data_IF_134505885707
#
_entry.id   IF_134505885707
#
_cell.length_a   1.000
_cell.length_b   1.000
_cell.length_c   1.000
_cell.angle_alpha   90.00
_cell.angle_beta   90.00
_cell.angle_gamma   90.00
#
_symmetry.space_group_name_H-M   'P 1'
#
loop_
_entity.id
_entity.type
_entity.pdbx_description
1 polymer ?
#
# COMPACT_ATOMS: atom_id res chain seq x y z
N UNK A 1 4.55 -11.75 12.68
CA UNK A 1 3.34 -10.73 12.67
C UNK A 1 3.30 -9.72 14.05
N UNK A 2 3.52 -8.67 14.29
CA UNK A 2 3.58 -8.24 15.50
C UNK A 2 3.08 -6.53 14.83
N UNK A 3 1.47 -6.45 14.75
CA UNK A 3 0.60 -5.49 14.41
C UNK A 3 0.69 -4.57 15.52
N UNK A 4 1.10 -5.00 16.98
CA UNK A 4 0.94 -3.85 17.85
C UNK A 4 1.85 -2.86 17.50
N UNK A 5 3.11 -3.40 16.94
CA UNK A 5 3.97 -2.20 17.44
C UNK A 5 4.05 -1.44 15.59
N UNK A 6 2.88 -2.21 14.65
CA UNK A 6 2.49 -1.22 13.46
C UNK A 6 1.45 -0.01 13.79
N UNK A 7 0.24 -0.38 14.57
CA UNK A 7 -0.69 0.60 15.14
C UNK A 7 -0.05 1.77 15.87
N UNK A 8 1.57 1.40 16.65
CA UNK A 8 1.78 2.28 17.92
C UNK A 8 2.55 3.44 16.68
N UNK A 9 3.19 2.73 15.61
CA UNK A 9 3.87 3.77 14.42
C UNK A 9 3.17 4.53 13.87
N UNK A 10 1.51 3.70 13.46
CA UNK A 10 0.74 4.58 13.18
C UNK A 10 -0.14 5.66 13.32
N UNK A 11 -0.24 5.64 15.00
CA UNK A 11 -0.90 6.41 15.80
C UNK A 11 -0.10 7.77 15.93
N UNK A 12 1.49 7.35 15.92
CA UNK A 12 2.67 8.54 15.90
C UNK A 12 2.26 9.43 14.78
N UNK A 13 1.96 8.89 13.63
CA UNK A 13 2.02 9.34 12.56
C UNK A 13 0.80 10.24 12.33
N UNK A 14 -0.67 9.41 12.46
CA UNK A 14 -2.11 9.97 12.80
C UNK A 14 -1.82 11.05 13.69
N UNK A 15 -1.14 11.48 15.02
CA UNK A 15 -1.06 12.40 16.16
C UNK A 15 -0.45 13.30 15.43
N UNK A 16 0.73 13.01 14.34
CA UNK A 16 1.40 14.40 13.75
C UNK A 16 0.75 14.97 12.48
N UNK A 17 -0.36 14.02 11.94
CA UNK A 17 -0.96 14.61 10.28
C UNK A 17 -2.16 15.69 11.50
N UNK A 18 -2.77 15.25 12.74
CA UNK A 18 -3.83 15.65 13.21
C UNK A 18 -3.58 17.26 14.06
N UNK A 19 -2.59 17.38 14.20
CA UNK A 19 -1.62 18.68 14.30
C UNK A 19 -1.08 19.21 13.74
N UNK A 20 -0.70 18.55 12.26
CA UNK A 20 -0.33 19.63 11.13
C UNK A 20 -1.76 20.02 10.64
N UNK A 21 -2.34 19.26 10.06
CA UNK A 21 -3.76 19.34 10.10
C UNK A 21 -5.11 18.86 10.62
N UNK A 22 -4.90 19.90 11.08
CA UNK A 22 -6.63 19.80 12.63
C UNK A 22 -8.21 19.48 11.78
N UNK A 23 -8.64 18.39 12.35
CA UNK A 23 -10.26 18.66 11.47
C UNK A 23 -10.92 20.06 11.38
N UNK A 24 -11.73 19.87 10.44
CA UNK A 24 -12.67 20.74 10.10
C UNK A 24 -13.99 21.27 10.99
N UNK A 25 -14.89 21.94 11.46
CA UNK A 25 -16.36 21.60 11.00
C UNK A 25 -17.09 20.79 10.45
N UNK A 26 -17.27 20.02 10.84
CA UNK A 26 -18.54 18.75 9.90
C UNK A 26 -17.34 17.68 9.36
N UNK A 27 -16.24 18.06 9.30
CA UNK A 27 -15.29 17.15 8.62
C UNK A 27 -16.01 15.86 9.43
N UNK A 28 -15.97 14.94 8.03
CA UNK A 28 -15.52 13.45 8.50
C UNK A 28 -14.62 12.70 7.80
N UNK A 29 -13.71 12.73 8.82
CA UNK A 29 -12.15 12.04 8.67
C UNK A 29 -11.93 10.85 8.39
N UNK A 30 -13.03 9.60 9.41
CA UNK A 30 -13.12 8.20 8.81
C UNK A 30 -13.18 7.90 7.67
N UNK A 31 -14.62 8.89 6.74
CA UNK A 31 -14.83 8.69 5.59
C UNK A 31 -13.92 8.66 4.39
N UNK A 32 -13.24 9.98 5.21
CA UNK A 32 -11.92 10.42 4.02
C UNK A 32 -10.88 9.00 3.95
N UNK A 33 -10.62 8.65 5.33
CA UNK A 33 -9.67 7.50 5.32
C UNK A 33 -9.86 6.19 4.26
N UNK A 34 -11.44 5.98 4.78
CA UNK A 34 -11.55 4.65 3.63
C UNK A 34 -11.89 5.06 2.38
N UNK A 35 -12.21 6.40 1.79
CA UNK A 35 -12.06 6.51 0.49
C UNK A 35 -10.72 6.73 -0.04
N UNK A 36 -9.81 6.54 0.58
CA UNK A 36 -7.99 7.07 0.52
C UNK A 36 -7.90 5.72 0.32
N UNK A 37 -8.34 4.54 1.25
CA UNK A 37 -8.01 3.30 1.53
C UNK A 37 -8.82 2.36 0.05
N UNK A 38 -9.79 3.09 -1.07
CA UNK A 38 -10.59 2.47 -2.26
C UNK A 38 -9.33 2.74 -3.08
N UNK A 39 -8.40 3.88 -2.68
CA UNK A 39 -7.48 4.54 -3.97
C UNK A 39 -6.39 3.72 -4.64
N UNK A 40 -5.70 3.38 -2.54
CA UNK A 40 -4.24 2.87 -2.34
C UNK A 40 -4.82 1.44 -3.01
N UNK A 41 -5.98 0.64 -2.57
CA UNK A 41 -6.00 -1.14 -3.05
C UNK A 41 -6.89 -0.85 -4.75
N UNK A 42 -6.51 0.27 -5.31
CA UNK A 42 -7.14 0.39 -6.56
C UNK A 42 -5.39 0.77 -6.91
N UNK A 43 -4.65 0.98 -6.77
CA UNK A 43 -3.22 1.48 -7.03
C UNK A 43 -2.38 -0.35 -6.80
N UNK A 44 -2.83 -1.24 -5.90
CA UNK A 44 -2.23 -2.41 -5.40
C UNK A 44 -2.96 -2.93 -6.77
N UNK A 45 -4.18 -3.05 -6.98
CA UNK A 45 -4.65 -3.64 -8.06
C UNK A 45 -3.85 -3.59 -9.56
N UNK A 46 -3.37 -2.01 -9.49
CA UNK A 46 -2.95 -1.41 -10.60
C UNK A 46 -1.67 -2.42 -11.16
N UNK A 47 -0.84 -2.37 -9.86
CA UNK A 47 0.84 -2.73 -9.83
C UNK A 47 0.59 -3.89 -10.24
N UNK A 48 -0.60 -5.32 -9.49
CA UNK A 48 -0.45 -6.62 -9.74
C UNK A 48 -1.00 -6.92 -10.86
N UNK A 49 -1.38 -5.87 -11.87
CA UNK A 49 -1.66 -6.45 -13.18
C UNK A 49 -2.61 -7.10 -13.75
N UNK A 50 -2.73 -8.10 -13.12
CA UNK A 50 -3.62 -9.67 -13.40
C UNK A 50 -5.27 -9.85 -14.19
N UNK A 51 -5.44 -8.39 -13.53
CA UNK A 51 -7.10 -7.67 -13.99
C UNK A 51 -7.06 -7.39 -15.64
N UNK A 52 -6.10 -6.82 -16.13
CA UNK A 52 -5.40 -5.86 -17.13
C UNK A 52 -5.98 -7.35 -18.52
N UNK A 53 -6.90 -7.76 -18.84
CA UNK A 53 -7.45 -9.05 -20.01
C UNK A 53 -7.05 -8.47 -21.05
N UNK A 54 -7.32 -6.89 -21.45
CA UNK A 54 -6.62 -6.49 -22.81
C UNK A 54 -5.16 -5.89 -22.89
N UNK A 55 -4.19 -6.14 -22.04
CA UNK A 55 -2.85 -6.30 -22.32
C UNK A 55 -1.86 -7.50 -22.26
N UNK A 56 -0.77 -7.32 -23.35
CA UNK A 56 0.00 -8.20 -23.28
C UNK A 56 0.99 -8.13 -22.11
N UNK A 57 1.12 -7.28 -21.25
CA UNK A 57 2.01 -7.24 -19.95
C UNK A 57 0.34 -7.24 -18.91
N UNK A 58 0.36 -8.58 -18.13
CA UNK A 58 -0.16 -8.84 -17.18
C UNK A 58 0.36 -9.20 -15.79
N UNK A 59 2.07 -9.06 -15.77
CA UNK A 59 3.13 -9.44 -14.94
C UNK A 59 3.26 -8.30 -13.68
N UNK A 60 3.04 -8.72 -12.53
CA UNK A 60 2.70 -7.95 -10.98
C UNK A 60 4.41 -7.17 -11.26
N UNK A 61 4.22 -5.77 -10.38
CA UNK A 61 5.35 -4.94 -10.24
C UNK A 61 5.98 -5.27 -8.97
N UNK A 62 6.54 -6.37 -8.91
CA UNK A 62 7.49 -7.09 -7.69
C UNK A 62 8.76 -6.56 -7.77
N UNK A 63 9.17 -5.44 -8.61
CA UNK A 63 10.85 -4.66 -8.93
C UNK A 63 11.77 -5.94 -9.33
N UNK A 64 12.87 -5.32 -9.75
CA UNK A 64 13.93 -6.63 -9.77
C UNK A 64 15.54 -6.18 -10.64
N UNK A 65 16.28 -6.92 -11.62
CA UNK A 65 17.16 -6.15 -11.73
C UNK A 65 16.49 -5.50 -13.28
N UNK A 66 16.90 -3.97 -13.25
CA UNK A 66 16.62 -3.43 -14.11
C UNK A 66 17.91 -3.75 -15.64
N UNK A 67 17.01 -4.10 -17.07
CA UNK A 67 18.41 -4.50 -18.00
C UNK A 67 19.55 -3.45 -18.37
N UNK A 68 19.35 -2.43 -17.66
CA UNK A 68 20.72 -1.58 -17.62
C UNK A 68 21.60 -1.21 -16.85
N UNK A 69 21.62 -2.87 -15.94
CA UNK A 69 22.52 -3.26 -14.64
C UNK A 69 23.62 -2.09 -14.24
N UNK A 70 23.62 -0.71 -14.62
CA UNK A 70 24.53 0.15 -13.95
C UNK A 70 22.99 1.56 -13.68
N UNK A 71 22.31 1.38 -14.63
CA UNK A 71 21.07 2.65 -14.12
C UNK A 71 21.24 3.81 -15.22
N UNK A 72 21.96 2.97 -16.28
CA UNK A 72 21.77 4.06 -17.49
C UNK A 72 21.35 3.69 -18.82
N UNK A 73 21.13 4.34 -19.71
CA UNK A 73 21.22 3.81 -20.99
C UNK A 73 22.25 4.51 -21.90
N UNK A 74 22.46 3.56 -23.00
CA UNK A 74 23.18 4.53 -24.30
C UNK A 74 22.07 5.41 -25.12
N UNK A 75 22.34 6.52 -25.64
CA UNK A 75 21.04 7.56 -26.60
C UNK A 75 22.65 7.82 -27.58
N UNK A 76 21.71 7.35 -28.96
CA UNK A 76 22.62 7.60 -30.07
C UNK A 76 22.02 8.75 -30.69
N UNK A 77 23.22 9.99 -30.26
CA UNK A 77 22.89 10.91 -30.96
C UNK A 77 23.51 10.76 -32.46
N UNK A 78 23.32 11.42 -33.55
CA UNK A 78 23.80 11.34 -34.72
C UNK A 78 24.98 11.15 -34.97
N UNK A 79 25.88 10.49 -36.07
CA UNK A 79 27.10 10.68 -36.27
C UNK A 79 28.39 9.75 -35.04
N UNK A 80 27.30 9.00 -34.12
CA UNK A 80 28.34 7.67 -34.09
C UNK A 80 28.66 8.39 -32.53
N UNK A 81 27.91 9.54 -31.89
CA UNK A 81 28.28 10.30 -30.61
C UNK A 81 27.13 9.07 -29.84
N UNK A 82 27.79 8.45 -28.64
CA UNK A 82 26.95 7.56 -27.43
C UNK A 82 27.12 8.84 -26.65
N UNK A 83 26.10 8.89 -26.32
CA UNK A 83 25.97 9.42 -24.46
C UNK A 83 25.22 8.37 -23.78
N UNK A 84 25.60 8.99 -22.36
CA UNK A 84 24.59 7.76 -21.36
C UNK A 84 23.57 8.59 -20.87
N UNK A 85 22.56 8.63 -20.83
CA UNK A 85 21.38 8.61 -20.14
C UNK A 85 20.57 8.31 -18.66
N UNK A 86 19.85 8.66 -17.73
CA UNK A 86 19.57 8.39 -16.99
C UNK A 86 18.50 7.26 -17.87
N UNK A 87 18.73 6.02 -16.95
CA UNK A 87 17.77 4.46 -17.35
C UNK A 87 15.95 5.22 -16.89
N UNK A 88 15.14 5.70 -17.77
CA UNK A 88 13.80 6.19 -17.48
C UNK A 88 13.36 5.20 -16.57
N UNK A 89 13.64 3.62 -17.05
CA UNK A 89 13.04 2.43 -16.21
C UNK A 89 13.41 2.31 -14.51
N UNK A 90 14.50 2.81 -13.99
CA UNK A 90 14.81 2.27 -13.02
C UNK A 90 15.60 3.49 -12.47
N UNK A 91 15.06 5.06 -13.24
CA UNK A 91 15.87 6.21 -12.71
C UNK A 91 17.37 6.41 -12.15
N UNK A 92 17.97 5.46 -12.92
CA UNK A 92 19.81 5.28 -11.83
C UNK A 92 19.66 4.60 -11.09
N UNK A 93 19.46 3.82 -11.00
CA UNK A 93 19.44 2.83 -9.44
C UNK A 93 19.96 1.55 -10.03
N UNK A 94 19.75 1.35 -11.28
CA UNK A 94 19.53 0.00 -11.51
C UNK A 94 19.20 -1.36 -11.26
N UNK A 95 17.97 -1.25 -10.48
CA UNK A 95 17.65 -1.99 -9.99
C UNK A 95 15.50 -1.18 -9.88
N UNK A 96 14.54 -2.13 -10.30
CA UNK A 96 13.09 -1.71 -10.83
C UNK A 96 12.80 -1.93 -9.35
N UNK A 97 12.24 -0.66 -9.10
CA UNK A 97 11.42 -0.68 -7.43
C UNK A 97 10.20 -1.80 -7.47
N UNK A 98 9.99 -2.49 -6.66
CA UNK A 98 8.94 -3.26 -5.63
C UNK A 98 7.89 -2.25 -5.39
N UNK A 99 6.72 -1.58 -7.08
CA UNK A 99 5.91 -0.71 -6.48
C UNK A 99 4.79 -2.04 -5.97
N UNK A 100 4.35 -2.89 -6.32
CA UNK A 100 3.89 -3.74 -5.42
C UNK A 100 3.55 -3.75 -4.02
N UNK A 101 5.16 -3.41 -3.39
CA UNK A 101 4.90 -3.60 -2.16
C UNK A 101 4.64 -2.92 -1.06
N UNK A 102 5.15 -1.74 -1.96
CA UNK A 102 4.69 -0.14 -1.79
C UNK A 102 3.70 -0.08 -1.68
N UNK A 103 2.47 -0.12 -2.60
CA UNK A 103 0.97 0.51 -2.60
C UNK A 103 0.42 -0.84 -2.16
N UNK A 104 0.54 -1.85 -1.52
CA UNK A 104 0.25 -3.01 -0.52
C UNK A 104 0.53 -2.20 1.33
N UNK A 105 1.24 -1.80 1.35
CA UNK A 105 2.08 -0.94 2.75
C UNK A 105 1.09 0.46 3.10
N UNK A 106 0.66 1.17 1.76
CA UNK A 106 -0.05 2.25 1.87
C UNK A 106 -1.54 2.08 2.07
N UNK A 107 -2.33 1.01 1.78
CA UNK A 107 -3.56 0.34 1.88
C UNK A 107 -3.51 0.41 3.48
N UNK A 108 -2.50 -0.59 3.87
CA UNK A 108 -1.87 -0.87 5.11
C UNK A 108 -1.85 0.20 6.38
N UNK A 109 -1.32 1.23 5.82
CA UNK A 109 -1.37 2.21 6.86
C UNK A 109 -2.69 3.23 6.55
N UNK A 110 -3.48 2.98 5.88
CA UNK A 110 -4.85 3.65 5.90
C UNK A 110 -5.91 2.47 6.69
N UNK A 111 -5.62 1.36 6.86
CA UNK A 111 -6.57 -0.13 7.63
C UNK A 111 -5.56 0.63 9.32
N UNK A 112 -4.59 0.45 9.33
CA UNK A 112 -4.47 0.80 10.61
C UNK A 112 -4.60 1.83 11.48
N UNK A 113 -4.82 2.95 10.01
CA UNK A 113 -5.23 4.72 10.74
C UNK A 113 -7.00 4.86 10.67
N UNK A 114 -7.83 3.84 10.33
CA UNK A 114 -8.51 3.52 10.24
C UNK A 114 -9.34 2.62 11.88
N UNK A 115 -8.21 1.55 11.78
CA UNK A 115 -8.33 0.69 12.80
C UNK A 115 -8.29 1.62 14.23
N UNK A 116 -7.42 2.85 14.52
CA UNK A 116 -6.89 3.34 15.45
C UNK A 116 -7.93 4.51 16.25
N UNK A 117 -9.08 4.66 15.07
CA UNK A 117 -10.33 5.51 14.64
C UNK A 117 -11.50 4.26 15.52
N UNK A 118 -11.83 3.51 15.51
CA UNK A 118 -12.44 2.41 15.81
C UNK A 118 -12.31 1.45 16.56
N UNK A 119 -11.45 1.05 17.10
CA UNK A 119 -10.89 0.16 18.20
C UNK A 119 -9.78 0.63 18.52
N UNK A 120 -9.43 0.13 20.13
CA UNK A 120 -8.13 0.01 20.66
C UNK A 120 -7.15 -1.20 20.06
N UNK A 121 -6.20 -0.90 19.58
CA UNK A 121 -5.05 -1.77 18.95
C UNK A 121 -4.97 -3.19 19.97
N UNK A 122 -5.41 -3.39 21.20
CA UNK A 122 -5.18 -4.50 22.22
C UNK A 122 -6.39 -5.21 22.11
N UNK A 123 -7.67 -4.91 21.07
CA UNK A 123 -8.93 -5.99 21.43
C UNK A 123 -9.15 -6.33 19.50
N UNK A 124 -8.19 -6.26 18.70
CA UNK A 124 -7.89 -6.48 17.67
C UNK A 124 -8.55 -8.34 17.71
N UNK A 125 -8.91 -8.75 17.04
CA UNK A 125 -8.94 -10.36 16.99
C UNK A 125 -9.03 -10.54 15.89
N UNK A 126 -7.89 -10.92 15.25
CA UNK A 126 -7.42 -11.37 14.02
C UNK A 126 -8.14 -12.89 14.13
N UNK A 127 -9.43 -12.90 13.30
CA UNK A 127 -9.55 -14.93 12.74
C UNK A 127 -8.77 -15.17 11.86
N UNK A 128 -8.14 -15.97 11.70
CA UNK A 128 -8.16 -16.96 10.29
C UNK A 128 -8.94 -17.35 9.55
N UNK A 129 -9.09 -16.74 8.10
CA UNK A 129 -10.05 -16.78 6.95
C UNK A 129 -9.27 -17.18 6.02
N UNK A 130 -9.87 -18.42 5.07
CA UNK A 130 -9.93 -18.82 4.07
C UNK A 130 -9.68 -17.67 2.43
N UNK A 131 -8.24 -17.65 2.10
CA UNK A 131 -8.59 -17.19 0.75
C UNK A 131 -9.54 -17.42 -0.73
N UNK A 132 -9.85 -16.68 -1.12
CA UNK A 132 -10.34 -17.14 -2.11
C UNK A 132 -9.84 -17.76 -3.62
N UNK A 133 -10.71 -18.40 -4.29
CA UNK A 133 -9.96 -19.53 -5.24
C UNK A 133 -8.70 -18.61 -5.83
N UNK A 134 -8.96 -17.67 -5.96
CA UNK A 134 -7.87 -16.73 -7.01
C UNK A 134 -7.86 -15.12 -6.65
N UNK A 135 -6.42 -14.37 -7.03
CA UNK A 135 -6.51 -13.17 -6.58
C UNK A 135 -7.48 -12.02 -7.27
N UNK A 136 -7.87 -12.26 -8.32
CA UNK A 136 -8.89 -11.41 -8.57
C UNK A 136 -10.34 -11.55 -7.28
N UNK A 137 -10.75 -12.62 -7.32
CA UNK A 137 -11.93 -12.97 -6.04
C UNK A 137 -11.32 -12.52 -4.67
N UNK A 138 -9.99 -12.70 -4.55
CA UNK A 138 -9.31 -12.06 -3.45
C UNK A 138 -9.58 -10.02 -3.05
N UNK A 139 -9.30 -9.63 -4.37
CA UNK A 139 -9.08 -8.48 -4.48
C UNK A 139 -11.01 -7.70 -4.01
N UNK A 140 -11.56 -8.84 -5.03
CA UNK A 140 -12.87 -8.35 -5.01
C UNK A 140 -13.55 -8.47 -3.06
N UNK A 141 -12.97 -9.26 -3.07
CA UNK A 141 -14.10 -9.45 -1.35
C UNK A 141 -12.53 -8.55 -0.69
N UNK A 142 -11.80 -8.23 -0.60
CA UNK A 142 -10.80 -6.69 0.09
C UNK A 142 -11.80 -5.69 -0.38
N UNK A 143 -12.50 -5.06 -2.06
CA UNK A 143 -13.63 -4.30 -1.74
C UNK A 143 -14.63 -4.44 -1.59
N UNK A 144 -15.44 -5.09 -1.42
CA UNK A 144 -16.22 -5.59 -0.31
C UNK A 144 -16.28 -5.66 0.87
N UNK A 145 -15.10 -5.42 1.84
CA UNK A 145 -14.93 -5.52 3.04
C UNK A 145 -15.09 -4.11 3.38
N UNK A 146 -14.14 -3.17 2.75
CA UNK A 146 -13.84 -1.65 2.78
C UNK A 146 -15.35 -0.70 2.49
N UNK A 147 -16.06 -1.44 1.75
CA UNK A 147 -17.77 -1.37 1.30
C UNK A 147 -18.59 -1.94 2.50
N UNK A 148 -18.36 -2.35 3.25
CA UNK A 148 -18.91 -3.26 4.30
C UNK A 148 -18.87 -2.36 5.62
N UNK A 149 -17.35 -1.93 5.85
CA UNK A 149 -17.11 -1.56 6.97
C UNK A 149 -17.90 0.65 6.72
N UNK A 150 -17.48 1.06 5.49
CA UNK A 150 -18.42 2.17 5.60
C UNK A 150 -20.21 2.39 5.52
N UNK A 151 -20.58 0.84 5.40
CA UNK A 151 -22.19 0.90 5.35
C UNK A 151 -22.73 0.55 6.67
N UNK A 152 -21.95 -0.13 7.46
CA UNK A 152 -22.53 -1.07 8.52
C UNK A 152 -21.49 0.11 9.83
N UNK A 153 -21.53 1.51 9.45
CA UNK A 153 -20.97 2.62 10.35
C UNK A 153 -20.03 2.37 11.19
N UNK A 154 -18.93 1.70 10.37
CA UNK A 154 -17.93 2.13 11.18
C UNK A 154 -17.77 0.45 11.96
N UNK A 155 -17.89 -0.48 12.63
CA UNK A 155 -18.24 -1.82 13.15
C UNK A 155 -17.03 -2.45 13.31
N UNK A 156 -17.19 -2.86 14.79
CA UNK A 156 -15.54 -3.48 14.61
C UNK A 156 -15.36 -4.94 14.06
N UNK A 157 -16.67 -5.63 14.12
CA UNK A 157 -16.35 -7.24 12.95
C UNK A 157 -16.22 -6.70 11.98
N UNK A 158 -16.73 -5.62 10.73
CA UNK A 158 -16.25 -5.01 9.50
C UNK A 158 -14.65 -4.96 9.66
N UNK A 159 -14.44 -4.25 10.35
CA UNK A 159 -12.83 -3.92 10.58
C UNK A 159 -11.60 -5.39 10.69
N UNK A 160 -12.61 -6.20 11.81
CA UNK A 160 -11.37 -7.40 12.13
C UNK A 160 -11.51 -8.19 10.62
N UNK A 161 -12.55 -8.39 10.15
CA UNK A 161 -12.75 -8.73 8.76
C UNK A 161 -12.47 -8.20 7.45
N UNK A 162 -11.99 -6.84 7.39
CA UNK A 162 -11.45 -6.61 6.68
C UNK A 162 -9.65 -6.76 6.84
N UNK A 163 -9.42 -6.48 7.91
CA UNK A 163 -7.77 -6.28 8.47
C UNK A 163 -7.48 -7.92 8.09
N UNK A 164 -7.96 -8.72 8.57
CA UNK A 164 -7.77 -10.41 8.21
C UNK A 164 -7.84 -10.72 6.64
N UNK A 165 -8.87 -10.27 5.83
CA UNK A 165 -9.11 -10.91 4.63
C UNK A 165 -8.05 -9.65 3.69
N UNK A 166 -7.28 -8.29 4.22
CA UNK A 166 -6.43 -7.64 3.40
C UNK A 166 -4.84 -8.52 4.00
N UNK A 167 -4.60 -9.34 5.11
CA UNK A 167 -3.68 -10.12 5.66
C UNK A 167 -3.48 -11.35 4.24
N UNK A 168 -4.53 -11.82 4.39
CA UNK A 168 -5.15 -12.79 3.25
C UNK A 168 -4.27 -12.91 1.99
N UNK A 169 -4.65 -10.82 1.54
CA UNK A 169 -4.30 -10.75 0.33
C UNK A 169 -3.18 -10.49 0.42
N UNK A 170 -2.18 -9.86 0.77
CA UNK A 170 -0.64 -10.16 1.50
C UNK A 170 -0.14 -11.11 1.24
N UNK A 171 -0.61 -12.21 1.41
CA UNK A 171 -0.06 -13.60 1.47
C UNK A 171 -0.34 -14.35 0.10
N UNK A 172 -1.52 -13.80 -0.90
CA UNK A 172 -1.56 -14.45 -1.81
C UNK A 172 -0.73 -13.72 -2.93
N UNK A 173 -0.28 -12.51 -2.89
CA UNK A 173 0.95 -11.65 -3.32
C UNK A 173 1.88 -12.00 -3.24
N UNK A 174 1.91 -12.99 -2.24
CA UNK A 174 3.85 -13.87 -2.16
C UNK A 174 4.52 -13.07 -0.91
N UNK A 175 4.12 -12.26 -0.29
CA UNK A 175 4.54 -11.49 0.43
C UNK A 175 5.03 -11.78 1.52
N UNK A 176 6.16 -11.75 2.18
CA UNK A 176 6.42 -12.17 3.45
C UNK A 176 6.45 -11.43 4.82
N UNK A 177 5.96 -11.57 5.80
CA UNK A 177 5.60 -10.55 7.26
C UNK A 177 6.57 -9.34 7.03
N UNK A 178 8.27 -9.90 7.34
CA UNK A 178 9.21 -9.43 7.52
C UNK A 178 9.28 -8.29 6.24
N UNK A 179 9.17 -8.88 4.78
CA UNK A 179 8.92 -8.25 3.94
C UNK A 179 7.99 -6.87 3.86
N UNK A 180 6.88 -7.07 4.62
CA UNK A 180 5.82 -5.47 5.26
C UNK A 180 5.91 -5.11 5.68
N UNK A 181 6.97 -5.51 7.16
CA UNK A 181 6.88 -4.85 8.04
C UNK A 181 8.38 -3.83 7.73
N UNK A 182 9.36 -4.16 6.96
CA UNK A 182 10.31 -3.40 6.48
C UNK A 182 10.06 -2.17 5.67
N UNK A 183 8.81 -2.84 4.42
CA UNK A 183 8.27 -1.44 3.66
C UNK A 183 7.78 -0.67 4.10
N UNK A 184 6.82 -0.88 5.73
CA UNK A 184 5.88 -0.19 6.12
C UNK A 184 6.79 1.02 6.98
N UNK A 185 7.45 0.08 7.44
CA UNK A 185 8.77 1.09 8.40
C UNK A 185 9.79 2.28 7.18
N UNK A 186 9.90 1.85 5.81
CA UNK A 186 10.49 2.87 5.58
C UNK A 186 9.35 3.98 4.69
N UNK A 187 8.37 3.29 4.18
CA UNK A 187 7.49 4.29 4.22
C UNK A 187 6.74 5.33 5.26
N UNK A 188 6.51 4.92 6.04
CA UNK A 188 6.50 5.27 7.59
C UNK A 188 7.49 6.65 7.66
N UNK A 189 8.44 6.02 7.82
CA UNK A 189 9.66 7.37 7.82
C UNK A 189 9.43 8.59 6.81
N UNK A 190 9.15 7.95 5.49
CA UNK A 190 8.81 8.94 4.36
C UNK A 190 7.74 9.78 4.62
N UNK A 191 6.89 9.18 5.30
CA UNK A 191 4.92 9.79 5.34
C UNK A 191 5.51 10.74 6.66
N UNK A 192 6.24 10.66 7.61
CA UNK A 192 6.55 11.79 8.89
C UNK A 192 7.73 12.72 8.17
N UNK A 193 8.48 12.39 6.68
CA UNK A 193 9.20 13.12 6.18
C UNK A 193 8.74 14.34 5.58
N UNK A 194 7.61 14.04 4.96
CA UNK A 194 6.61 14.44 4.33
C UNK A 194 5.64 15.40 4.87
N UNK A 195 5.55 15.17 5.79
CA UNK A 195 4.53 16.47 7.11
C UNK A 195 5.29 17.45 7.32
N UNK A 196 7.09 17.14 7.28
CA UNK A 196 8.03 17.82 8.08
C UNK A 196 8.24 19.05 6.84
N UNK A 197 7.62 18.56 5.72
CA UNK A 197 8.42 19.04 4.79
C UNK A 197 7.30 20.00 3.86
N UNK A 198 5.87 19.76 4.32
CA UNK A 198 4.67 20.76 4.29
C UNK A 198 4.09 20.26 2.61
N UNK A 199 4.09 19.04 2.43
CA UNK A 199 3.97 18.54 1.01
C UNK A 199 2.13 18.22 1.43
#
# INVERSE_FOLDING_TARGET
MNLQKLFELQRQLDEHIEREHPRQEGEDRLAKKILALFVELGELANEHRGFKYWSNDQEPRTGGECSCDDGYIDVYMGHGVVEQDICPRCEGIGELPNTLIEEYVDALHFILSIGLDIAEPDIVNLRDVDGKENIIEQFIEVFDRVRGLYFFEYDIFEYESLLAQFIKLGEMLGFSWDEVEEAYLRKNRENHQRQESGY
#
